data_IF_494225919757
#
_entry.id   IF_494225919757
#
_cell.length_a   1.000
_cell.length_b   1.000
_cell.length_c   1.000
_cell.angle_alpha   90.00
_cell.angle_beta   90.00
_cell.angle_gamma   90.00
#
_symmetry.space_group_name_H-M   'P 1'
#
loop_
_entity.id
_entity.type
_entity.pdbx_description
1 polymer ?
#
# COMPACT_ATOMS: atom_id res chain seq x y z
N UNK A 1 -15.70 -18.60 -22.80
CA UNK A 1 -14.83 -17.50 -21.84
C UNK A 1 -14.07 -18.45 -21.22
N UNK A 2 -12.73 -18.55 -20.95
CA UNK A 2 -11.70 -19.62 -19.65
C UNK A 2 -11.91 -18.73 -18.59
N UNK A 3 -12.42 -19.06 -17.63
CA UNK A 3 -12.43 -18.82 -16.09
C UNK A 3 -10.77 -18.49 -16.30
N UNK A 4 -10.88 -17.67 -15.36
CA UNK A 4 -9.72 -17.10 -14.51
C UNK A 4 -9.55 -17.85 -13.34
N UNK A 5 -8.72 -19.05 -12.94
CA UNK A 5 -7.99 -19.39 -12.03
C UNK A 5 -7.76 -18.45 -11.41
N UNK A 6 -7.77 -17.75 -10.62
CA UNK A 6 -6.67 -17.88 -9.35
C UNK A 6 -5.92 -18.74 -8.25
N UNK A 7 -5.88 -20.07 -8.77
CA UNK A 7 -5.12 -20.85 -7.93
C UNK A 7 -3.60 -20.49 -8.14
N UNK A 8 -3.41 -20.33 -6.84
CA UNK A 8 -1.95 -20.54 -6.38
C UNK A 8 -1.70 -19.14 -6.75
N UNK A 9 -2.10 -18.08 -6.71
CA UNK A 9 -2.02 -16.46 -6.83
C UNK A 9 -2.07 -15.44 -5.26
N UNK A 10 -1.72 -14.90 -5.07
CA UNK A 10 -1.27 -14.34 -4.15
C UNK A 10 -3.05 -12.94 -4.06
N UNK A 11 -4.06 -13.78 -3.70
CA UNK A 11 -5.46 -13.21 -3.33
C UNK A 11 -5.69 -11.93 -2.41
N UNK A 12 -5.16 -11.87 -1.22
CA UNK A 12 -5.53 -10.75 -0.27
C UNK A 12 -4.16 -10.21 0.15
N UNK A 13 -3.93 -9.01 0.61
CA UNK A 13 -3.27 -8.61 1.84
C UNK A 13 -4.03 -7.76 2.39
N UNK A 14 -3.85 -8.49 4.08
CA UNK A 14 -4.69 -8.07 5.18
C UNK A 14 -3.11 -6.86 6.04
N UNK A 15 -3.89 -6.11 6.52
CA UNK A 15 -3.28 -5.38 7.64
C UNK A 15 -3.73 -5.14 8.76
N UNK A 16 -3.29 -5.35 9.95
CA UNK A 16 -4.08 -5.12 11.24
C UNK A 16 -3.74 -3.76 11.32
N UNK A 17 -4.59 -2.46 11.43
CA UNK A 17 -4.57 -1.00 11.83
C UNK A 17 -5.15 -0.69 13.03
N UNK A 18 -4.84 0.78 13.85
CA UNK A 18 -5.25 0.67 15.03
C UNK A 18 -6.96 1.79 14.93
N UNK A 19 -7.08 2.31 13.13
CA UNK A 19 -8.07 3.06 13.58
C UNK A 19 -8.08 2.86 11.67
N UNK A 20 -9.14 2.08 11.00
CA UNK A 20 -9.50 1.96 9.16
C UNK A 20 -9.74 3.54 9.22
N UNK A 21 -10.11 4.36 9.83
CA UNK A 21 -10.65 5.76 9.10
C UNK A 21 -9.41 7.07 8.48
N UNK A 22 -8.72 6.36 9.56
CA UNK A 22 -7.45 7.16 9.46
C UNK A 22 -6.26 6.38 8.13
N UNK A 23 -6.75 5.15 7.94
CA UNK A 23 -6.34 4.36 7.34
C UNK A 23 -6.60 4.50 5.40
N UNK A 24 -7.87 4.42 5.94
CA UNK A 24 -8.77 4.86 4.29
C UNK A 24 -8.37 6.33 4.04
N UNK A 25 -7.66 7.56 5.00
CA UNK A 25 -7.71 8.79 4.25
C UNK A 25 -6.38 8.86 3.87
N UNK A 26 -5.46 8.33 4.59
CA UNK A 26 -4.19 8.12 3.92
C UNK A 26 -3.60 7.66 2.43
N UNK A 27 -4.21 6.13 2.38
CA UNK A 27 -4.15 4.98 1.54
C UNK A 27 -4.92 5.85 0.00
N UNK A 28 -6.21 6.36 0.29
CA UNK A 28 -7.26 7.12 -0.35
C UNK A 28 -6.39 8.39 -0.87
N UNK A 29 -6.31 9.58 -0.21
CA UNK A 29 -5.32 10.48 -0.63
C UNK A 29 -3.64 10.06 -1.54
N UNK A 30 -3.03 9.68 -1.02
CA UNK A 30 -1.54 9.12 -1.76
C UNK A 30 -2.07 8.33 -2.94
N UNK A 31 -2.66 7.11 -2.68
CA UNK A 31 -2.60 6.27 -3.99
C UNK A 31 -3.86 6.28 -4.70
N UNK A 32 -5.09 6.80 -4.60
CA UNK A 32 -6.12 6.98 -5.21
C UNK A 32 -7.27 5.45 -4.61
N UNK A 33 -6.81 4.88 -3.45
CA UNK A 33 -7.13 3.44 -3.14
C UNK A 33 -8.94 3.75 -2.81
N UNK A 34 -9.49 2.64 -3.30
CA UNK A 34 -10.93 3.09 -2.90
C UNK A 34 -11.47 1.39 -1.79
N UNK A 35 -12.21 1.66 -1.46
CA UNK A 35 -13.13 1.28 0.22
C UNK A 35 -14.19 0.37 -0.41
N UNK A 36 -14.50 -0.70 0.63
CA UNK A 36 -15.87 -1.25 0.54
C UNK A 36 -15.66 -1.84 2.26
N UNK A 37 -16.82 -1.43 2.76
CA UNK A 37 -17.45 -1.83 4.10
C UNK A 37 -18.04 -2.62 4.67
N UNK A 38 -17.50 -3.56 5.34
CA UNK A 38 -18.27 -4.59 5.74
C UNK A 38 -18.82 -5.13 7.07
N UNK A 39 -18.28 -3.90 7.79
CA UNK A 39 -18.89 -4.00 9.40
C UNK A 39 -18.31 -2.55 9.81
N UNK A 40 -18.13 -2.16 11.34
CA UNK A 40 -17.34 -0.91 12.02
C UNK A 40 -15.62 -1.81 12.06
N UNK A 41 -15.11 -3.18 12.19
CA UNK A 41 -14.03 -3.49 11.95
C UNK A 41 -13.03 -4.13 11.04
N UNK A 42 -13.63 -3.67 9.68
CA UNK A 42 -13.59 -4.49 8.64
C UNK A 42 -14.22 -3.59 7.39
N UNK A 43 -12.83 -3.29 6.69
CA UNK A 43 -13.08 -2.85 5.02
C UNK A 43 -12.28 -3.59 4.20
N UNK A 44 -12.63 -3.71 3.14
CA UNK A 44 -11.82 -4.15 2.15
C UNK A 44 -11.39 -3.10 1.27
N UNK A 45 -10.28 -3.07 0.88
CA UNK A 45 -9.38 -1.77 0.34
C UNK A 45 -9.04 -2.68 -1.37
N UNK A 46 -9.15 -1.46 -2.60
CA UNK A 46 -8.73 -1.90 -3.98
C UNK A 46 -7.77 -1.34 -4.49
N UNK A 47 -6.72 -1.70 -4.89
CA UNK A 47 -5.16 -0.49 -5.12
C UNK A 47 -5.98 -0.67 -7.09
N UNK A 48 -6.21 -1.01 -7.31
CA UNK A 48 -6.49 -1.27 -8.97
C UNK A 48 -6.26 -2.42 -9.85
N UNK A 49 -5.39 -3.48 -8.89
CA UNK A 49 -5.47 -4.42 -9.71
C UNK A 49 -5.31 -5.69 -8.50
N UNK A 50 -5.56 -5.35 -7.20
CA UNK A 50 -5.98 -6.56 -6.39
C UNK A 50 -6.59 -6.23 -5.20
N UNK A 51 -7.43 -6.48 -4.52
CA UNK A 51 -7.96 -6.91 -3.25
C UNK A 51 -6.67 -6.61 -1.94
N UNK A 52 -7.39 -5.93 -0.75
CA UNK A 52 -6.59 -6.18 0.51
C UNK A 52 -8.21 -5.81 1.40
N UNK A 53 -6.99 -6.16 3.13
CA UNK A 53 -7.91 -5.69 4.08
C UNK A 53 -7.26 -4.96 5.12
N UNK A 54 -8.45 -3.31 5.61
CA UNK A 54 -7.63 -3.43 6.91
C UNK A 54 -8.68 -3.59 7.87
N UNK A 55 -8.32 -4.24 9.24
CA UNK A 55 -8.73 -4.68 10.24
C UNK A 55 -8.44 -4.38 11.62
N UNK A 56 -9.44 -4.11 12.26
CA UNK A 56 -9.37 -3.88 13.59
C UNK A 56 -9.16 -4.97 14.87
N UNK A 57 -9.55 -6.18 13.80
CA UNK A 57 -9.37 -7.57 15.30
C UNK A 57 -8.11 -8.02 15.83
N UNK A 58 -7.26 -7.27 15.55
CA UNK A 58 -6.46 -7.55 16.62
C UNK A 58 -5.15 -6.52 16.46
N UNK A 59 -4.50 -6.58 17.08
CA UNK A 59 -3.41 -5.47 17.69
C UNK A 59 -2.17 -5.54 16.42
N UNK A 60 -2.37 -3.86 16.24
CA UNK A 60 -0.96 -3.45 15.21
C UNK A 60 -0.04 -4.10 15.50
N UNK A 61 0.65 -4.74 14.37
CA UNK A 61 2.18 -5.60 14.67
C UNK A 61 2.74 -5.45 12.91
N UNK A 62 3.51 -4.52 13.06
CA UNK A 62 3.83 -3.92 11.82
C UNK A 62 5.46 -4.69 11.45
N UNK A 63 5.55 -5.29 10.44
CA UNK A 63 6.52 -6.44 9.79
C UNK A 63 5.96 -7.00 8.35
N UNK A 64 6.25 -8.36 8.23
CA UNK A 64 6.07 -9.34 7.48
C UNK A 64 6.77 -8.63 5.90
N UNK A 65 5.55 -9.64 4.97
CA UNK A 65 6.79 -9.30 3.50
C UNK A 65 6.32 -7.65 2.95
N UNK A 66 7.53 -7.13 2.17
CA UNK A 66 7.59 -5.74 1.73
C UNK A 66 6.45 -5.72 0.59
N UNK A 67 5.38 -4.88 0.98
CA UNK A 67 4.67 -4.55 -0.50
C UNK A 67 5.27 -3.34 -0.81
N UNK A 68 5.17 -3.24 -2.34
CA UNK A 68 5.96 -2.82 -3.32
C UNK A 68 4.83 -2.27 -4.76
N UNK A 69 4.89 -0.99 -4.69
CA UNK A 69 3.55 -0.23 -5.14
C UNK A 69 4.18 0.46 -6.27
N UNK A 70 3.64 0.19 -7.51
CA UNK A 70 3.52 0.99 -8.85
C UNK A 70 3.78 2.51 -8.57
N UNK A 71 4.32 3.34 -8.89
CA UNK A 71 3.76 4.98 -9.17
C UNK A 71 4.79 5.55 -10.90
N UNK A 72 4.26 6.24 -11.88
CA UNK A 72 4.83 6.57 -13.08
C UNK A 72 5.35 8.04 -12.53
N UNK A 73 5.10 8.69 -11.43
CA UNK A 73 5.81 9.78 -11.02
C UNK A 73 6.49 9.40 -9.38
N UNK A 74 7.09 8.75 -9.49
CA UNK A 74 8.18 8.57 -8.02
C UNK A 74 8.17 9.78 -7.37
N UNK A 75 8.50 10.60 -7.61
CA UNK A 75 8.68 12.30 -6.78
C UNK A 75 7.48 12.78 -6.38
N UNK A 76 6.46 12.58 -7.50
CA UNK A 76 5.27 13.18 -7.09
C UNK A 76 4.40 12.53 -5.82
N UNK A 77 4.88 11.36 -5.96
CA UNK A 77 4.04 10.05 -4.72
C UNK A 77 4.91 10.06 -3.89
N UNK A 78 6.17 10.37 -3.62
CA UNK A 78 7.17 10.80 -2.29
C UNK A 78 6.13 11.69 -1.57
N UNK A 79 6.09 13.13 -2.09
CA UNK A 79 5.87 14.29 -2.06
C UNK A 79 4.43 13.87 -0.97
N UNK A 80 3.68 13.39 -2.07
CA UNK A 80 2.33 13.15 -0.95
C UNK A 80 2.35 12.46 0.54
N UNK A 81 3.08 11.61 0.05
CA UNK A 81 3.51 10.20 1.43
C UNK A 81 3.97 11.26 2.53
N UNK A 82 4.76 12.19 2.26
CA UNK A 82 5.27 13.33 3.31
C UNK A 82 4.49 14.19 3.99
N UNK A 83 3.61 14.78 3.05
CA UNK A 83 2.78 15.42 2.82
C UNK A 83 1.36 15.30 4.16
N UNK A 84 1.23 14.21 4.18
CA UNK A 84 0.40 13.05 4.92
C UNK A 84 1.14 13.04 6.32
N UNK A 85 2.36 13.22 6.42
CA UNK A 85 2.87 13.11 7.74
C UNK A 85 3.99 11.55 7.87
N UNK A 86 3.67 10.89 6.60
CA UNK A 86 4.45 9.77 6.57
C UNK A 86 5.90 9.64 6.12
N UNK A 87 7.11 9.15 7.05
CA UNK A 87 8.52 9.05 7.29
C UNK A 87 8.98 8.21 5.72
N UNK A 88 9.61 8.90 5.16
CA UNK A 88 10.93 8.23 4.26
C UNK A 88 11.48 6.93 4.84
N UNK A 89 11.02 5.75 5.30
CA UNK A 89 12.90 4.67 5.68
C UNK A 89 13.74 4.71 4.85
N UNK A 90 14.05 5.04 3.68
CA UNK A 90 15.19 4.58 2.86
C UNK A 90 14.67 5.63 1.73
N UNK A 91 15.75 6.85 1.22
CA UNK A 91 15.58 7.31 0.41
C UNK A 91 15.77 6.77 -0.88
N UNK A 92 15.36 7.22 -2.23
CA UNK A 92 15.27 6.92 -3.48
C UNK A 92 16.59 6.38 -3.84
N UNK A 93 16.54 5.37 -4.28
CA UNK A 93 17.67 4.28 -5.03
C UNK A 93 17.55 3.54 -6.41
N UNK A 94 18.91 3.99 -7.06
CA UNK A 94 18.45 3.16 -8.39
C UNK A 94 19.10 1.48 -8.21
N UNK A 95 18.27 0.73 -8.99
CA UNK A 95 18.57 -0.68 -9.32
C UNK A 95 18.45 -0.27 -10.54
N UNK A 96 18.78 -1.84 -11.76
CA UNK A 96 18.81 -1.97 -12.65
C UNK A 96 17.14 -1.75 -12.89
N UNK A 97 16.83 -1.80 -14.24
CA UNK A 97 15.37 -1.35 -14.92
C UNK A 97 14.46 -0.47 -13.90
N UNK A 98 15.30 0.75 -12.95
CA UNK A 98 14.35 1.43 -12.35
C UNK A 98 14.60 1.90 -11.05
N UNK A 99 13.76 2.69 -10.47
CA UNK A 99 14.10 3.31 -8.90
C UNK A 99 13.41 3.46 -7.81
N UNK A 100 13.28 2.95 -6.38
CA UNK A 100 12.14 3.18 -5.65
C UNK A 100 13.15 3.96 -4.09
N UNK A 101 11.61 4.14 -3.56
CA UNK A 101 12.03 4.89 -2.02
C UNK A 101 11.18 3.59 -0.95
N UNK A 102 11.23 4.19 0.03
CA UNK A 102 10.52 2.80 1.01
C UNK A 102 10.19 4.19 2.30
N UNK A 103 8.82 3.67 2.93
CA UNK A 103 7.91 4.79 3.87
C UNK A 103 7.44 3.82 5.23
N UNK A 104 7.48 4.28 5.72
CA UNK A 104 6.35 4.23 6.78
C UNK A 104 5.20 4.39 6.96
N UNK A 105 4.10 3.71 6.89
CA UNK A 105 2.82 4.21 7.14
C UNK A 105 2.21 4.60 8.64
N UNK A 106 0.96 5.26 8.35
CA UNK A 106 0.91 5.57 10.02
C UNK A 106 0.37 4.31 10.73
N UNK A 107 0.51 3.18 10.64
CA UNK A 107 0.22 2.21 11.40
C UNK A 107 1.68 1.40 11.87
N UNK A 108 3.17 2.14 11.10
CA UNK A 108 4.15 1.48 10.91
C UNK A 108 4.55 0.55 9.89
N UNK A 109 3.65 0.07 9.14
CA UNK A 109 4.40 -0.82 8.32
C UNK A 109 5.14 -0.58 7.11
N UNK A 110 6.38 -1.00 6.90
CA UNK A 110 7.10 -0.55 5.86
C UNK A 110 6.72 -0.85 4.48
N UNK A 111 6.78 -0.17 3.56
CA UNK A 111 6.11 -0.23 1.79
C UNK A 111 7.23 0.02 1.47
N UNK A 112 7.18 -0.39 -0.24
CA UNK A 112 7.92 0.76 -0.78
C UNK A 112 7.19 1.18 -2.42
N UNK A 113 7.62 2.44 -2.96
CA UNK A 113 7.27 2.78 -4.55
C UNK A 113 8.56 2.84 -5.39
N UNK A 114 7.97 2.34 -6.47
CA UNK A 114 9.14 2.12 -7.60
C UNK A 114 8.12 2.79 -8.82
N UNK A 115 9.13 3.29 -9.50
CA UNK A 115 8.68 3.55 -10.91
C UNK A 115 9.86 2.45 -11.83
N UNK A 116 9.54 2.47 -12.83
CA UNK A 116 10.71 2.09 -14.26
C UNK A 116 11.69 2.94 -14.64
N UNK A 117 12.65 2.63 -14.95
CA UNK A 117 13.43 3.88 -15.56
C UNK A 117 12.66 4.02 -17.48
N UNK A 118 12.57 5.03 -17.83
CA UNK A 118 12.58 5.22 -18.98
C UNK A 118 13.41 4.34 -20.06
N UNK A 119 12.60 3.68 -20.93
CA UNK A 119 13.11 2.83 -22.17
C UNK A 119 14.36 3.91 -23.17
#
# INVERSE_FOLDING_TARGET
MAERSNDRQIDNIEFNVADIARSKAFYGQVFGWTFTDYGPTYTEFRDGRITGGFTTGEPVCPGGPLVILYADDLEQTQQRIEALGARISRAVFAFPGGRRFHFIDPDGYELAVWTASAV
#
